data_IF_395332013841
#
_entry.id   IF_395332013841
#
_cell.length_a   1.000
_cell.length_b   1.000
_cell.length_c   1.000
_cell.angle_alpha   90.00
_cell.angle_beta   90.00
_cell.angle_gamma   90.00
#
_symmetry.space_group_name_H-M   'P 1'
#
loop_
_entity.id
_entity.type
_entity.pdbx_description
1 polymer ?
#
# COMPACT_ATOMS: atom_id res chain seq x y z
N UNK A 1 30.44 -2.90 6.03
CA UNK A 1 28.79 -3.21 4.79
C UNK A 1 29.03 -2.76 3.30
N UNK A 2 28.76 -4.30 3.02
CA UNK A 2 28.64 -4.36 1.50
C UNK A 2 28.06 -3.74 0.68
N UNK A 3 28.64 -2.57 -0.17
CA UNK A 3 28.10 -1.52 -0.80
C UNK A 3 27.28 -2.22 -1.98
N UNK A 4 25.95 -2.11 -1.53
CA UNK A 4 24.86 -2.50 -2.47
C UNK A 4 25.26 -1.90 -3.94
N UNK A 5 25.59 -2.88 -4.89
CA UNK A 5 25.79 -2.18 -6.04
C UNK A 5 24.58 -1.23 -6.99
N UNK A 6 24.47 -0.30 -7.37
CA UNK A 6 23.10 0.39 -7.96
C UNK A 6 22.09 -0.66 -8.66
N UNK A 7 22.38 -1.66 -9.22
CA UNK A 7 21.53 -2.43 -9.97
C UNK A 7 20.80 -3.54 -9.02
N UNK A 8 21.21 -3.76 -8.27
CA UNK A 8 20.78 -4.42 -6.44
C UNK A 8 19.60 -3.83 -6.16
N UNK A 9 20.06 -2.79 -5.79
CA UNK A 9 18.80 -1.50 -5.02
C UNK A 9 18.05 -1.06 -5.82
N UNK A 10 17.91 -1.36 -7.22
CA UNK A 10 16.75 -1.02 -8.16
C UNK A 10 16.15 -2.30 -8.38
N UNK A 11 16.67 -3.32 -8.59
CA UNK A 11 15.81 -4.61 -8.25
C UNK A 11 15.16 -4.87 -7.12
N UNK A 12 15.68 -4.95 -6.01
CA UNK A 12 15.26 -5.25 -4.46
C UNK A 12 13.87 -3.90 -4.76
N UNK A 13 14.51 -2.97 -4.91
CA UNK A 13 12.82 -1.76 -4.43
C UNK A 13 11.46 -2.21 -5.68
N UNK A 14 11.90 -2.55 -6.75
CA UNK A 14 11.00 -2.99 -7.98
C UNK A 14 10.10 -3.99 -7.00
N UNK A 15 11.31 -5.24 -7.04
CA UNK A 15 10.51 -6.56 -6.32
C UNK A 15 9.73 -6.14 -4.95
N UNK A 16 10.16 -5.15 -3.81
CA UNK A 16 8.84 -5.06 -2.75
C UNK A 16 7.74 -4.14 -3.11
N UNK A 17 7.86 -3.46 -4.34
CA UNK A 17 7.03 -2.23 -4.66
C UNK A 17 6.09 -3.17 -5.35
N UNK A 18 6.58 -4.12 -6.53
CA UNK A 18 5.33 -5.33 -6.99
C UNK A 18 5.07 -5.72 -5.98
N UNK A 19 5.45 -6.34 -5.11
CA UNK A 19 5.10 -7.15 -3.69
C UNK A 19 3.88 -6.22 -3.23
N UNK A 20 4.58 -5.25 -2.81
CA UNK A 20 3.32 -4.26 -2.21
C UNK A 20 2.22 -4.13 -3.03
N UNK A 21 2.35 -3.78 -4.06
CA UNK A 21 1.07 -3.33 -5.12
C UNK A 21 0.28 -4.86 -5.29
N UNK A 22 0.71 -6.22 -5.34
CA UNK A 22 0.16 -7.23 -5.49
C UNK A 22 -0.84 -7.32 -4.34
N UNK A 23 -0.02 -6.64 -3.33
CA UNK A 23 -0.78 -7.27 -1.70
C UNK A 23 -2.01 -6.36 -1.87
N UNK A 24 -1.59 -5.22 -1.68
CA UNK A 24 -2.64 -3.93 -1.85
C UNK A 24 -4.10 -4.47 -2.96
N UNK A 25 -3.64 -4.77 -4.09
CA UNK A 25 -4.56 -5.36 -5.19
C UNK A 25 -5.72 -6.86 -4.67
N UNK A 26 -4.70 -7.75 -4.38
CA UNK A 26 -5.72 -9.22 -3.68
C UNK A 26 -6.16 -8.85 -2.38
N UNK A 27 -5.83 -7.55 -1.63
CA UNK A 27 -7.09 -7.50 -0.21
C UNK A 27 -8.12 -6.29 -1.18
N UNK A 28 -7.85 -5.25 -2.13
CA UNK A 28 -9.04 -4.74 -2.33
C UNK A 28 -9.94 -6.03 -3.24
N UNK A 29 -9.65 -6.61 -3.87
CA UNK A 29 -10.82 -7.78 -4.72
C UNK A 29 -11.21 -8.24 -3.97
N UNK A 30 -10.54 -9.27 -2.48
CA UNK A 30 -11.21 -9.96 -1.36
C UNK A 30 -12.39 -9.02 -0.93
N UNK A 31 -12.02 -7.81 -1.13
CA UNK A 31 -13.19 -6.47 0.22
C UNK A 31 -14.33 -6.32 -0.58
N UNK A 32 -13.99 -6.30 -1.82
CA UNK A 32 -14.80 -5.69 -3.35
C UNK A 32 -15.93 -7.28 -3.20
N UNK A 33 -15.58 -8.30 -3.26
CA UNK A 33 -16.38 -9.32 -3.01
C UNK A 33 -17.18 -9.80 -1.93
N UNK A 34 -16.15 -9.42 -0.71
CA UNK A 34 -17.00 -9.15 0.74
C UNK A 34 -18.10 -8.63 0.73
N UNK A 35 -18.04 -7.52 -0.01
CA UNK A 35 -19.03 -6.24 -0.06
C UNK A 35 -20.28 -7.00 -0.94
N UNK A 36 -20.02 -7.07 -1.92
CA UNK A 36 -21.10 -7.82 -3.02
C UNK A 36 -21.73 -8.95 -2.01
N UNK A 37 -20.87 -9.47 -1.25
CA UNK A 37 -21.81 -10.83 -0.41
C UNK A 37 -22.49 -10.47 1.03
N UNK A 38 -22.14 -9.21 1.06
CA UNK A 38 -23.00 -8.44 2.42
C UNK A 38 -22.69 -9.19 2.98
N UNK A 39 -21.31 -9.82 3.54
CA UNK A 39 -21.06 -10.19 4.81
C UNK A 39 -20.46 -9.70 6.19
N UNK A 40 -20.87 -10.20 7.27
CA UNK A 40 -20.77 -9.24 8.52
C UNK A 40 -19.03 -8.97 8.75
N UNK A 41 -19.04 -7.94 8.55
CA UNK A 41 -17.44 -7.43 8.82
C UNK A 41 -16.90 -7.97 10.37
N UNK A 42 -15.91 -8.06 11.18
CA UNK A 42 -15.32 -8.01 12.33
C UNK A 42 -15.77 -7.43 13.03
N UNK A 43 -15.56 -6.20 13.04
CA UNK A 43 -16.42 -5.36 13.80
C UNK A 43 -18.02 -5.51 14.17
N UNK A 44 -18.63 -5.69 13.13
CA UNK A 44 -20.16 -5.76 13.40
C UNK A 44 -20.42 -7.32 13.75
N UNK A 45 -19.24 -8.14 13.99
CA UNK A 45 -19.23 -9.30 14.71
C UNK A 45 -18.98 -9.42 15.73
N UNK A 46 -18.36 -8.76 16.03
CA UNK A 46 -18.28 -8.14 17.68
C UNK A 46 -18.86 -7.06 17.97
N UNK A 47 -19.89 -6.05 17.70
CA UNK A 47 -20.46 -5.20 17.95
C UNK A 47 -22.29 -5.73 18.20
N UNK A 48 -22.80 -7.31 17.51
CA UNK A 48 -23.73 -7.27 17.52
C UNK A 48 -24.73 -6.69 16.06
N UNK A 49 -24.12 -5.89 15.50
CA UNK A 49 -24.46 -5.02 14.76
C UNK A 49 -24.92 -5.47 13.69
N UNK A 50 -26.59 -5.55 12.64
CA UNK A 50 -27.09 -5.79 11.66
C UNK A 50 -26.57 -4.24 11.00
N UNK A 51 -26.20 -5.16 9.18
CA UNK A 51 -26.35 -4.08 8.47
C UNK A 51 -27.96 -3.03 7.94
N UNK A 52 -27.88 -2.14 7.97
CA UNK A 52 -29.12 -1.27 7.68
C UNK A 52 -29.02 -1.25 6.48
N UNK A 53 -29.78 -1.86 5.23
CA UNK A 53 -29.44 -1.29 3.48
C UNK A 53 -29.54 -0.03 2.92
N UNK A 54 -30.15 0.83 3.94
CA UNK A 54 -30.86 2.33 3.43
C UNK A 54 -29.11 3.60 3.33
N UNK A 55 -28.66 2.58 4.21
CA UNK A 55 -26.85 3.16 4.21
C UNK A 55 -25.62 2.82 3.18
N UNK A 56 -25.63 1.61 3.11
CA UNK A 56 -24.47 0.40 2.86
C UNK A 56 -24.12 1.22 1.78
N UNK A 57 -24.58 2.07 0.39
CA UNK A 57 -24.33 2.39 -0.58
C UNK A 57 -22.83 3.25 -0.39
N UNK A 58 -23.22 4.55 0.39
CA UNK A 58 -22.79 5.56 1.09
C UNK A 58 -21.61 5.16 2.00
N UNK A 59 -21.42 4.10 3.01
CA UNK A 59 -20.15 3.94 3.22
C UNK A 59 -19.55 2.38 2.12
N UNK A 60 -20.02 2.24 1.41
CA UNK A 60 -19.06 1.75 0.25
C UNK A 60 -18.31 2.77 -0.75
N UNK A 61 -18.88 3.85 -0.49
CA UNK A 61 -18.47 4.92 -1.57
C UNK A 61 -16.90 5.58 -0.90
N UNK A 62 -17.66 5.46 0.57
CA UNK A 62 -16.39 6.16 1.75
C UNK A 62 -15.17 5.34 1.52
N UNK A 63 -15.60 3.91 1.96
CA UNK A 63 -14.64 2.74 1.73
C UNK A 63 -13.58 2.78 0.12
N UNK A 64 -14.38 3.46 -0.84
CA UNK A 64 -13.84 2.66 -2.00
C UNK A 64 -12.90 4.44 -1.92
N UNK A 65 -13.36 5.43 -1.72
CA UNK A 65 -12.84 6.83 -1.83
C UNK A 65 -11.16 5.98 -0.90
N UNK A 66 -11.57 5.71 0.28
CA UNK A 66 -10.68 5.39 1.11
C UNK A 66 -9.05 4.53 0.64
N UNK A 67 -9.72 3.48 0.05
CA UNK A 67 -8.28 2.93 -1.10
C UNK A 67 -8.02 3.89 -1.77
N UNK A 68 -8.48 4.60 -2.54
CA UNK A 68 -7.97 5.27 -3.59
C UNK A 68 -7.04 6.46 -3.09
N UNK A 69 -7.29 6.59 -2.21
CA UNK A 69 -6.71 7.70 -1.79
C UNK A 69 -5.48 7.12 -0.92
N UNK A 70 -5.78 5.99 -0.37
CA UNK A 70 -4.51 5.04 -0.26
C UNK A 70 -3.16 4.67 -1.46
N UNK A 71 -4.22 3.90 -2.41
CA UNK A 71 -3.34 4.19 -3.99
C UNK A 71 -2.25 5.14 -4.58
N UNK A 72 -3.02 6.25 -3.97
CA UNK A 72 -2.73 7.72 -4.56
C UNK A 72 -1.39 7.75 -3.89
N UNK A 73 -1.35 7.89 -2.55
CA UNK A 73 -0.70 8.27 -1.10
C UNK A 73 0.42 7.20 -1.36
N UNK A 74 0.24 5.80 -1.52
CA UNK A 74 1.50 5.22 -1.41
C UNK A 74 2.25 5.13 -2.77
N UNK A 75 1.03 5.15 -4.17
CA UNK A 75 1.86 5.11 -5.08
C UNK A 75 2.66 6.43 -5.29
N UNK A 76 2.13 7.37 -5.00
CA UNK A 76 3.90 8.81 -5.15
C UNK A 76 4.47 8.49 -3.57
N UNK A 77 4.46 8.03 -2.81
CA UNK A 77 5.89 7.48 -2.06
C UNK A 77 6.68 6.04 -2.95
N UNK A 78 5.94 5.39 -4.06
CA UNK A 78 6.99 4.32 -4.75
C UNK A 78 7.58 5.32 -5.83
N UNK A 79 6.80 6.30 -6.54
CA UNK A 79 7.21 7.33 -7.42
C UNK A 79 8.09 7.81 -7.11
N UNK A 80 8.34 8.36 -5.37
CA UNK A 80 9.07 9.62 -5.07
C UNK A 80 10.50 8.54 -4.97
N UNK A 81 10.31 7.68 -3.97
CA UNK A 81 11.61 6.65 -4.23
C UNK A 81 12.14 5.90 -5.36
N UNK A 82 11.19 5.44 -6.46
CA UNK A 82 12.25 5.49 -7.55
C UNK A 82 12.87 6.36 -8.34
N UNK A 83 12.86 7.54 -8.12
CA UNK A 83 12.86 9.17 -8.87
C UNK A 83 14.45 9.52 -7.68
N UNK A 84 14.39 9.03 -6.59
CA UNK A 84 15.54 8.78 -5.42
C UNK A 84 16.68 8.04 -6.04
N UNK A 85 16.02 7.29 -6.39
CA UNK A 85 17.21 6.16 -6.78
C UNK A 85 17.70 6.32 -7.87
N UNK A 86 17.38 6.82 -8.96
CA UNK A 86 17.64 7.27 -10.29
C UNK A 86 18.95 8.50 -9.86
N UNK A 87 18.27 9.67 -8.73
CA UNK A 87 19.46 10.59 -8.44
C UNK A 87 20.18 10.00 -7.53
N UNK A 88 20.45 8.46 -7.45
CA UNK A 88 21.58 7.94 -6.69
C UNK A 88 21.21 8.26 -5.19
N UNK A 89 20.42 9.15 -4.75
CA UNK A 89 19.33 9.65 -3.40
C UNK A 89 19.48 8.36 -2.47
N UNK A 90 19.53 8.34 -1.28
CA UNK A 90 18.73 7.04 -0.49
C UNK A 90 17.03 7.47 -0.98
N UNK A 91 16.49 5.74 -0.24
CA UNK A 91 15.36 6.48 -0.55
C UNK A 91 14.34 6.93 0.75
N UNK A 92 13.47 7.34 0.99
CA UNK A 92 12.73 7.57 2.09
C UNK A 92 13.31 6.40 3.10
N UNK A 93 13.17 5.39 2.47
CA UNK A 93 13.33 3.90 3.93
C UNK A 93 14.07 4.24 4.38
N UNK A 94 15.27 4.15 3.37
CA UNK A 94 16.88 4.06 3.99
C UNK A 94 17.03 5.31 4.74
N UNK A 95 16.54 6.47 4.68
CA UNK A 95 16.80 7.53 4.99
C UNK A 95 15.94 7.84 6.55
N UNK A 96 15.11 7.10 6.71
CA UNK A 96 14.26 6.83 7.87
C UNK A 96 14.63 6.15 8.87
N UNK A 97 15.63 4.37 8.52
CA UNK A 97 16.08 3.78 8.84
C UNK A 97 17.84 3.97 9.29
N UNK A 98 18.13 5.24 9.16
CA UNK A 98 19.51 5.60 9.16
C UNK A 98 20.79 4.67 8.49
N UNK A 99 20.28 3.58 7.36
CA UNK A 99 20.72 3.03 6.52
C UNK A 99 21.32 3.60 5.79
N UNK A 100 22.21 4.19 5.63
CA UNK A 100 22.88 5.27 4.66
C UNK A 100 23.94 4.06 4.01
N UNK A 101 23.33 3.52 3.08
CA UNK A 101 24.69 2.60 2.06
C UNK A 101 24.85 3.90 0.96
N UNK A 102 25.32 4.72 1.39
CA UNK A 102 25.02 5.96 0.63
C UNK A 102 26.98 5.85 1.26
N UNK A 103 27.83 5.62 0.32
CA UNK A 103 29.49 6.30 0.51
C UNK A 103 29.73 6.51 -1.46
N UNK A 104 30.15 7.45 -1.53
CA UNK A 104 30.46 8.06 -2.76
C UNK A 104 29.80 7.82 -4.11
#
# INVERSE_FOLDING_TARGET
>A
MKIAGFWRRVFRNLVDSLALVFTLGIYLIIFIILFFKGSPSWGMRLTGTKYSSNRMGRLALWRLLFWLLRFLTVGILLIVDFIRIILKKGTLAEKKADNFTIIA
#
